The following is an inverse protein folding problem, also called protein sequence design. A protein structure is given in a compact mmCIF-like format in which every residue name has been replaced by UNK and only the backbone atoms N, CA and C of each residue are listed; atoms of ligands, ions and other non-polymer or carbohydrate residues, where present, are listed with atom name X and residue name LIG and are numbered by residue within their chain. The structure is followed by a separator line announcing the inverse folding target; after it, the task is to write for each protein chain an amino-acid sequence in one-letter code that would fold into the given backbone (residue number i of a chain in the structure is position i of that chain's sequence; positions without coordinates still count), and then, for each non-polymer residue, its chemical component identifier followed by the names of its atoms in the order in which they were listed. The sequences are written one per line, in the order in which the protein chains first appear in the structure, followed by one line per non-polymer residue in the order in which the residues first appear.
data_IF_709236870551
#
_entry.id   IF_709236870551
#
_cell.length_a   1.000
_cell.length_b   1.000
_cell.length_c   1.000
_cell.angle_alpha   90.00
_cell.angle_beta   90.00
_cell.angle_gamma   90.00
#
_symmetry.space_group_name_H-M   'P 1'
#
loop_
_entity.id
_entity.type
_entity.pdbx_description
1 polymer ?
#
# COMPACT_ATOMS: atom_id res chain seq x y z
N UNK A 1 23.28 -14.42 21.91
CA UNK A 1 23.79 -14.36 19.97
C UNK A 1 22.91 -14.86 19.23
N UNK A 2 22.21 -16.27 19.02
CA UNK A 2 21.45 -16.86 18.53
C UNK A 2 19.68 -16.30 18.58
N UNK A 3 19.40 -15.87 19.44
CA UNK A 3 17.71 -15.31 19.59
C UNK A 3 18.03 -13.80 18.27
N UNK A 4 19.03 -13.08 18.67
CA UNK A 4 19.15 -12.17 17.86
C UNK A 4 19.10 -11.96 17.05
N UNK A 5 19.98 -12.66 16.33
CA UNK A 5 20.12 -12.91 14.84
C UNK A 5 19.39 -13.62 14.44
N UNK A 6 18.53 -14.44 14.87
CA UNK A 6 17.29 -14.87 14.25
C UNK A 6 15.99 -14.18 13.80
N UNK A 7 16.29 -12.66 15.14
CA UNK A 7 15.65 -11.55 15.09
C UNK A 7 15.38 -10.87 13.83
N UNK A 8 16.74 -10.39 13.83
CA UNK A 8 17.01 -9.49 12.75
C UNK A 8 16.74 -10.17 10.92
N UNK A 9 17.43 -11.61 11.53
CA UNK A 9 17.34 -12.42 10.00
C UNK A 9 15.48 -12.10 9.34
N UNK A 10 14.51 -11.97 10.77
CA UNK A 10 12.84 -12.15 10.20
C UNK A 10 12.70 -10.71 9.56
N UNK A 11 13.38 -9.78 10.35
CA UNK A 11 13.17 -8.54 9.96
C UNK A 11 13.82 -7.73 8.62
N UNK A 12 15.00 -8.05 8.47
CA UNK A 12 15.59 -8.35 6.85
C UNK A 12 14.22 -9.07 6.09
N UNK A 13 14.06 -10.31 6.08
CA UNK A 13 12.84 -11.61 5.68
C UNK A 13 11.76 -10.44 5.20
N UNK A 14 11.43 -9.71 6.18
CA UNK A 14 9.56 -8.82 5.85
C UNK A 14 10.53 -7.98 5.33
N UNK A 15 11.66 -7.21 5.07
CA UNK A 15 11.96 -5.83 4.36
C UNK A 15 12.22 -6.54 3.20
N UNK A 16 12.91 -7.76 2.83
CA UNK A 16 13.13 -8.06 1.40
C UNK A 16 11.69 -8.73 1.18
N UNK A 17 10.77 -9.33 1.53
CA UNK A 17 9.72 -9.68 1.08
C UNK A 17 8.61 -8.06 0.86
N UNK A 18 8.74 -6.99 1.33
CA UNK A 18 8.37 -6.30 1.08
C UNK A 18 8.83 -5.25 0.02
N UNK A 19 9.84 -5.62 -0.27
CA UNK A 19 10.50 -4.55 -1.74
C UNK A 19 10.19 -5.68 -2.59
N UNK A 20 10.16 -6.91 -2.68
CA UNK A 20 9.77 -7.65 -3.39
C UNK A 20 8.72 -7.57 -3.74
N UNK A 21 7.19 -7.88 -3.09
CA UNK A 21 6.18 -7.44 -3.37
C UNK A 21 5.83 -5.84 -3.42
N UNK A 22 6.67 -4.90 -3.27
CA UNK A 22 6.53 -3.49 -4.24
C UNK A 22 7.03 -2.88 -5.37
N UNK A 23 7.73 -4.02 -5.58
CA UNK A 23 8.47 -4.08 -7.14
C UNK A 23 7.32 -4.62 -8.16
N UNK A 24 6.85 -5.68 -7.47
CA UNK A 24 5.85 -6.70 -8.77
C UNK A 24 4.64 -6.08 -8.56
N UNK A 25 3.55 -5.18 -6.86
CA UNK A 25 2.46 -4.92 -7.31
C UNK A 25 2.37 -3.61 -7.65
N UNK A 26 3.44 -2.81 -7.15
CA UNK A 26 3.66 -0.93 -7.33
C UNK A 26 4.09 -1.22 -8.55
N UNK A 27 5.17 -1.60 -8.95
CA UNK A 27 6.03 -1.36 -10.42
C UNK A 27 5.35 -2.23 -11.31
N UNK A 28 5.40 -3.89 -11.51
CA UNK A 28 4.53 -4.20 -12.70
C UNK A 28 3.10 -4.28 -12.34
N UNK A 29 2.74 -3.90 -11.64
CA UNK A 29 0.87 -4.25 -11.11
C UNK A 29 0.58 -2.87 -11.76
N UNK A 30 1.57 -1.53 -11.35
CA UNK A 30 0.83 -0.47 -11.57
C UNK A 30 1.32 -0.29 -13.38
N UNK A 31 2.34 -0.65 -14.18
CA UNK A 31 2.21 -0.57 -15.29
C UNK A 31 0.87 -1.66 -15.90
N UNK A 32 0.79 -2.49 -15.48
CA UNK A 32 -0.29 -3.43 -16.40
C UNK A 32 -1.75 -2.45 -15.82
N UNK A 33 -1.86 -1.72 -14.83
CA UNK A 33 -3.18 -0.89 -14.52
C UNK A 33 -2.90 0.15 -15.42
N UNK A 34 -2.06 0.69 -16.42
CA UNK A 34 -1.94 2.12 -16.39
C UNK A 34 -2.16 1.71 -17.88
N UNK A 35 -1.21 0.49 -18.54
CA UNK A 35 -1.54 -0.24 -20.13
C UNK A 35 -3.35 0.01 -20.24
N UNK A 36 -4.23 -1.09 -18.93
CA UNK A 36 -5.57 -1.33 -19.06
C UNK A 36 -6.29 -0.19 -19.35
N UNK A 37 -5.95 1.06 -18.17
CA UNK A 37 -6.63 2.50 -18.34
C UNK A 37 -5.93 2.74 -19.64
N UNK A 38 -5.37 3.18 -20.65
CA UNK A 38 -5.46 3.50 -21.77
C UNK A 38 -6.08 2.98 -22.36
N UNK A 39 -6.42 1.62 -22.41
CA UNK A 39 -7.08 0.88 -23.43
C UNK A 39 -8.79 1.54 -23.14
N UNK A 40 -9.01 2.17 -21.87
CA UNK A 40 -10.15 2.54 -21.78
C UNK A 40 -10.21 3.81 -21.91
N UNK A 41 -8.76 5.00 -22.12
CA UNK A 41 -8.68 6.11 -22.91
C UNK A 41 -8.22 6.31 -23.69
N UNK A 42 -8.49 6.03 -24.97
CA UNK A 42 -7.18 6.57 -25.79
C UNK A 42 -6.35 7.75 -26.24
N UNK A 43 -7.22 8.48 -25.88
CA UNK A 43 -6.80 10.34 -25.71
C UNK A 43 -5.79 10.39 -24.93
N UNK A 44 -5.66 9.41 -23.88
CA UNK A 44 -4.45 9.51 -22.75
C UNK A 44 -2.88 8.79 -23.22
N UNK A 45 -2.74 8.25 -24.61
CA UNK A 45 -1.89 7.48 -25.41
C UNK A 45 -0.95 8.55 -25.63
N UNK A 46 0.16 8.33 -25.33
CA UNK A 46 1.65 9.09 -25.38
C UNK A 46 1.88 10.02 -24.62
N UNK A 47 0.59 10.26 -23.46
CA UNK A 47 0.65 11.49 -22.73
C UNK A 47 2.27 11.05 -21.74
N UNK A 48 2.70 12.02 -20.92
CA UNK A 48 4.35 11.90 -19.83
C UNK A 48 2.61 11.97 -18.44
N UNK A 49 2.84 10.72 -18.10
CA UNK A 49 2.23 10.80 -16.42
C UNK A 49 2.89 11.73 -15.56
N UNK A 50 2.37 11.68 -14.36
CA UNK A 50 2.60 12.91 -12.79
C UNK A 50 4.04 11.83 -12.44
N UNK A 51 4.68 10.16 -12.73
CA UNK A 51 5.24 9.38 -12.37
C UNK A 51 6.57 9.61 -13.61
N UNK A 52 6.62 10.31 -14.22
CA UNK A 52 7.57 10.69 -15.29
C UNK A 52 7.53 9.84 -16.51
N UNK A 53 6.79 8.86 -16.88
CA UNK A 53 6.76 7.86 -17.57
C UNK A 53 5.52 8.47 -18.95
N UNK A 54 5.73 7.92 -20.33
CA UNK A 54 4.63 7.65 -21.10
C UNK A 54 4.05 6.69 -20.94
N UNK A 55 2.58 7.13 -20.54
CA UNK A 55 1.40 6.21 -20.95
C UNK A 55 1.37 5.63 -22.14
N UNK A 56 1.14 4.41 -22.08
CA UNK A 56 0.44 3.30 -22.78
C UNK A 56 1.72 2.42 -23.48
N UNK A 57 2.91 3.12 -23.52
CA UNK A 57 4.56 2.44 -24.22
C UNK A 57 4.97 1.82 -22.98
N UNK A 58 5.99 0.93 -22.98
CA UNK A 58 6.50 0.11 -22.18
C UNK A 58 7.72 0.65 -22.53
N UNK A 59 8.66 1.48 -21.89
CA UNK A 59 9.98 2.14 -21.92
C UNK A 59 10.43 1.35 -21.18
N UNK A 60 11.56 0.86 -21.19
CA UNK A 60 12.59 -0.04 -20.28
C UNK A 60 12.87 1.23 -19.09
N UNK A 61 13.80 2.42 -19.61
CA UNK A 61 13.46 3.41 -18.87
C UNK A 61 12.51 3.82 -17.21
N UNK A 62 11.41 3.87 -18.22
CA UNK A 62 9.97 4.14 -16.63
C UNK A 62 9.97 3.04 -16.11
N UNK A 63 10.07 1.60 -17.15
CA UNK A 63 9.74 0.11 -16.42
C UNK A 63 10.38 0.25 -15.29
N UNK A 64 12.23 0.53 -15.27
CA UNK A 64 13.09 0.10 -14.17
C UNK A 64 12.77 1.42 -12.87
N UNK A 65 12.39 1.96 -13.52
CA UNK A 65 12.30 2.96 -12.58
C UNK A 65 11.10 2.73 -11.19
N UNK A 66 9.99 2.36 -12.43
CA UNK A 66 8.39 2.17 -11.71
C UNK A 66 8.98 1.06 -10.39
N UNK A 67 9.95 -0.01 -11.21
CA UNK A 67 10.27 -1.48 -10.27
C UNK A 67 11.13 -0.59 -9.10
N UNK A 68 12.05 -0.31 -9.24
CA UNK A 68 13.32 0.74 -8.42
C UNK A 68 12.23 1.64 -7.47
N UNK A 69 11.52 2.32 -7.56
CA UNK A 69 10.72 3.40 -6.83
C UNK A 69 9.39 1.92 -5.92
N UNK A 70 8.59 1.31 -6.70
CA UNK A 70 8.01 0.35 -6.04
C UNK A 70 8.88 -0.30 -5.12
N UNK A 71 10.12 -1.49 -5.26
CA UNK A 71 10.79 -1.51 -4.27
C UNK A 71 10.85 -0.80 -3.08
N UNK A 72 11.20 0.33 -3.20
CA UNK A 72 12.05 1.58 -2.25
C UNK A 72 10.36 1.87 -1.42
N UNK A 73 9.34 1.98 -1.87
CA UNK A 73 7.83 2.07 -1.43
C UNK A 73 7.75 1.08 -0.70
N UNK A 74 7.49 -0.40 -0.89
CA UNK A 74 7.89 -1.59 -0.65
C UNK A 74 8.42 -1.45 0.72
N UNK A 75 9.89 -1.44 0.28
CA UNK A 75 10.76 -1.51 2.11
C UNK A 75 10.01 -0.67 2.93
N UNK A 76 9.53 0.58 2.61
CA UNK A 76 9.02 2.13 3.29
C UNK A 76 7.96 1.19 4.13
N UNK A 77 6.69 0.48 3.25
CA UNK A 77 5.60 -0.03 3.79
C UNK A 77 5.68 -1.04 4.76
N UNK A 78 7.06 -2.47 4.67
CA UNK A 78 7.10 -3.44 5.44
C UNK A 78 8.42 -2.75 6.86
N UNK A 79 8.45 -1.26 6.69
CA UNK A 79 9.05 -1.14 7.64
C UNK A 79 8.22 -0.08 8.69
N UNK A 80 6.96 0.59 8.12
CA UNK A 80 5.74 0.68 8.57
C UNK A 80 5.22 -0.52 9.38
N UNK A 81 4.61 -1.47 8.56
CA UNK A 81 3.93 -2.70 8.96
C UNK A 81 4.47 -3.06 10.15
N UNK A 82 6.01 -3.66 10.27
CA UNK A 82 6.31 -4.23 11.53
C UNK A 82 6.29 -2.81 12.26
N UNK A 83 6.69 -1.27 12.45
CA UNK A 83 6.08 -0.89 13.57
C UNK A 83 4.73 -0.52 13.64
N UNK A 84 3.84 -1.02 12.96
CA UNK A 84 2.45 -1.26 13.66
C UNK A 84 1.64 -2.59 13.95
N UNK A 85 2.72 -3.28 13.93
CA UNK A 85 2.53 -5.20 13.86
C UNK A 85 1.64 -5.14 15.44
N UNK A 86 2.28 -4.60 16.04
CA UNK A 86 2.06 -5.09 17.82
C UNK A 86 0.29 -4.30 18.02
N UNK A 87 -0.36 -3.29 17.29
CA UNK A 87 -1.38 -2.70 17.14
C UNK A 87 -2.42 -3.88 16.34
N UNK A 88 -1.73 -5.19 15.53
CA UNK A 88 -2.53 -5.87 14.83
C UNK A 88 -3.27 -6.88 15.75
N UNK A 89 -3.66 -7.17 17.08
CA UNK A 89 -4.22 -7.77 17.80
C UNK A 89 -5.87 -8.41 17.10
N UNK A 90 -6.24 -9.77 17.59
CA UNK A 90 -7.59 -9.85 16.96
C UNK A 90 -7.43 -11.13 16.02
N UNK A 91 -8.85 -11.35 15.58
CA UNK A 91 -9.17 -12.45 14.23
C UNK A 91 -8.17 -12.41 13.82
N UNK A 92 -7.82 -13.17 12.48
CA UNK A 92 -6.70 -13.36 11.40
C UNK A 92 -7.23 -11.77 10.52
N UNK A 93 -8.54 -12.68 9.81
CA UNK A 93 -9.43 -11.49 8.59
C UNK A 93 -9.19 -9.75 9.09
N UNK A 94 -9.28 -9.47 10.64
CA UNK A 94 -9.29 -8.60 10.66
C UNK A 94 -8.15 -7.79 10.60
N UNK A 95 -6.93 -8.42 10.50
CA UNK A 95 -6.12 -7.77 10.87
C UNK A 95 -5.43 -7.48 9.71
N UNK A 96 -6.21 -8.41 8.45
CA UNK A 96 -5.33 -8.05 7.06
C UNK A 96 -6.31 -7.24 6.50
N UNK A 97 -7.62 -7.33 6.97
CA UNK A 97 -8.60 -6.02 6.52
C UNK A 97 -8.06 -4.58 7.14
N UNK A 98 -7.62 -4.64 8.01
CA UNK A 98 -6.85 -3.41 8.91
C UNK A 98 -5.95 -2.45 7.77
N UNK A 99 -5.06 -3.36 7.56
CA UNK A 99 -4.09 -3.45 6.98
C UNK A 99 -3.98 -2.90 5.42
N UNK A 100 -5.25 -3.51 4.87
CA UNK A 100 -5.87 -3.47 3.27
C UNK A 100 -5.94 -2.06 3.04
N UNK A 101 -7.00 -1.96 4.32
CA UNK A 101 -7.73 -0.75 4.33
C UNK A 101 -7.01 0.67 4.42
N UNK A 102 -5.97 0.45 5.31
CA UNK A 102 -4.72 1.82 5.87
C UNK A 102 -4.31 1.62 4.50
N UNK A 103 -3.41 0.95 4.02
CA UNK A 103 -2.99 1.19 3.12
C UNK A 103 -3.58 1.28 1.41
N UNK A 104 -4.39 0.75 1.32
CA UNK A 104 -5.17 1.32 0.03
C UNK A 104 -6.15 2.62 0.31
N UNK A 105 -6.72 3.32 1.36
CA UNK A 105 -7.09 4.18 1.61
C UNK A 105 -6.78 5.56 2.04
N UNK A 106 -5.21 5.13 3.15
CA UNK A 106 -3.97 6.11 3.48
C UNK A 106 -3.26 6.55 2.58
N UNK A 107 -3.01 5.44 1.34
CA UNK A 107 -2.08 5.80 0.36
C UNK A 107 -2.84 6.20 -0.87
N UNK A 108 -4.01 5.70 -0.96
CA UNK A 108 -4.65 6.20 -2.21
C UNK A 108 -5.24 7.43 -2.20
N UNK A 109 -5.10 8.25 -0.97
CA UNK A 109 -5.86 9.42 -0.54
C UNK A 109 -4.51 10.86 -0.32
N UNK A 110 -3.12 10.28 -0.55
CA UNK A 110 -2.10 10.08 -0.49
C UNK A 110 -1.55 10.88 -2.53
N UNK A 111 -1.86 9.90 -2.87
CA UNK A 111 -1.47 9.79 -4.34
C UNK A 111 -2.76 10.77 -5.43
N UNK A 112 -3.89 10.40 -4.75
CA UNK A 112 -5.54 10.51 -5.63
C UNK A 112 -5.50 12.11 -5.22
N UNK A 113 -4.41 13.30 -6.44
CA UNK A 113 -5.00 14.39 -6.65
C UNK A 113 -5.90 14.72 -7.51
N UNK A 114 -6.82 15.86 -7.23
CA UNK A 114 -8.12 16.18 -8.41
C UNK A 114 -7.49 17.10 -9.72
N UNK A 115 -5.92 17.44 -9.46
CA UNK A 115 -5.12 18.54 -10.25
C UNK A 115 -4.04 17.89 -10.73
N UNK A 116 -4.12 16.39 -10.91
CA UNK A 116 -3.15 15.65 -11.91
C UNK A 116 -3.19 14.79 -13.65
N UNK A 117 -2.53 14.94 -14.29
CA UNK A 117 -2.68 14.26 -15.32
C UNK A 117 -3.45 13.70 -15.46
N UNK A 118 -2.51 12.51 -15.00
CA UNK A 118 -3.27 11.40 -15.00
C UNK A 118 -4.64 11.04 -14.17
N UNK A 119 -5.36 12.38 -13.76
CA UNK A 119 -7.04 12.22 -13.28
C UNK A 119 -7.70 13.06 -13.77
N UNK A 120 -6.93 13.89 -14.76
CA UNK A 120 -8.05 14.95 -15.74
C UNK A 120 -8.28 14.16 -16.93
N UNK A 121 -7.09 13.21 -17.53
CA UNK A 121 -7.58 12.58 -18.99
C UNK A 121 -7.91 11.24 -18.74
N UNK A 122 -7.31 10.59 -17.64
CA UNK A 122 -7.89 9.04 -18.03
C UNK A 122 -9.50 8.99 -17.48
N UNK A 123 -10.47 9.44 -18.60
CA UNK A 123 -11.72 8.74 -17.99
C UNK A 123 -12.30 7.06 -18.37
N UNK A 124 -13.05 6.82 -17.43
CA UNK A 124 -13.22 7.23 -16.09
C UNK A 124 -12.95 6.90 -15.23
N UNK A 125 -12.83 8.32 -14.45
CA UNK A 125 -12.06 9.08 -12.93
C UNK A 125 -12.16 8.19 -12.09
N UNK A 126 -13.64 7.14 -11.68
CA UNK A 126 -13.55 6.40 -10.83
C UNK A 126 -12.93 5.39 -10.85
N UNK A 127 -12.47 4.66 -11.83
CA UNK A 127 -11.87 3.27 -12.64
C UNK A 127 -10.64 3.57 -12.19
N UNK A 128 -9.49 4.99 -12.76
CA UNK A 128 -8.60 5.78 -12.24
C UNK A 128 -8.28 5.19 -10.85
N UNK A 129 -8.97 6.29 -9.89
CA UNK A 129 -9.20 6.37 -8.26
C UNK A 129 -9.10 4.52 -7.94
N UNK A 130 -10.34 4.04 -8.20
CA UNK A 130 -10.33 2.71 -7.58
C UNK A 130 -8.92 1.99 -8.12
N UNK A 131 -8.05 2.14 -9.43
CA UNK A 131 -7.24 1.48 -9.23
C UNK A 131 -5.79 1.99 -8.45
N UNK A 132 -6.26 3.35 -8.03
CA UNK A 132 -4.88 4.23 -7.18
C UNK A 132 -5.12 3.16 -6.10
N UNK A 133 -5.82 2.92 -5.55
CA UNK A 133 -6.39 2.76 -3.98
C UNK A 133 -6.08 0.84 -4.21
N UNK A 134 -6.54 0.26 -5.18
CA UNK A 134 -6.22 -1.42 -5.22
C UNK A 134 -4.97 -1.12 -5.33
N UNK A 135 -4.28 -0.97 -5.62
CA UNK A 135 -2.61 -1.24 -5.86
C UNK A 135 -1.61 -1.27 -4.49
N UNK A 136 -1.77 0.41 -3.59
CA UNK A 136 -1.66 -0.43 -2.42
C UNK A 136 -2.33 -1.06 -1.32
N UNK A 137 -3.70 -1.15 -1.26
CA UNK A 137 -4.59 -2.30 -0.84
C UNK A 137 -4.04 -4.18 -1.01
N UNK A 138 -3.87 -4.02 -2.48
CA UNK A 138 -3.52 -5.55 -2.75
C UNK A 138 -1.93 -5.59 -2.50
N UNK A 139 -0.56 -4.70 -2.15
CA UNK A 139 0.31 -4.65 -1.54
C UNK A 139 -0.03 -4.95 -0.07
N UNK A 140 -0.43 -4.50 0.84
CA UNK A 140 -1.39 -4.29 2.27
C UNK A 140 -1.35 -5.65 2.65
N UNK A 141 -2.62 -6.41 1.88
CA UNK A 141 -3.07 -6.85 1.95
C UNK A 141 -1.93 -8.86 1.74
N UNK A 142 -0.87 -8.81 0.16
CA UNK A 142 -0.05 -9.34 0.26
C UNK A 142 0.74 -9.37 1.12
N UNK A 143 1.22 -8.21 1.90
CA UNK A 143 2.90 -8.44 2.72
C UNK A 143 2.01 -8.86 4.50
N UNK A 144 1.16 -8.23 4.24
CA UNK A 144 0.00 -9.35 5.49
C UNK A 144 0.24 -10.09 5.58
N UNK A 145 -0.30 -11.30 4.63
CA UNK A 145 0.44 -12.72 4.25
C UNK A 145 0.77 -13.55 4.64
N UNK A 146 2.08 -12.62 3.66
CA UNK A 146 3.56 -13.29 3.17
C UNK A 146 4.18 -13.06 4.80
N UNK A 147 3.88 -12.00 5.86
CA UNK A 147 5.03 -11.96 6.43
C UNK A 147 4.51 -12.71 7.97
N UNK A 148 3.30 -12.54 8.18
CA UNK A 148 2.22 -13.44 9.25
C UNK A 148 2.50 -15.09 9.21
N UNK A 149 2.29 -15.53 8.30
CA UNK A 149 2.39 -16.78 7.61
C UNK A 149 3.68 -17.48 7.24
N UNK A 150 4.05 -16.83 6.70
CA UNK A 150 5.33 -17.39 6.28
C UNK A 150 6.85 -16.73 6.99
N UNK A 151 7.05 -15.70 7.22
CA UNK A 151 8.18 -14.81 8.11
C UNK A 151 7.90 -15.24 9.47
N UNK A 152 6.27 -14.76 9.70
CA UNK A 152 6.75 -14.23 12.00
C UNK A 152 5.81 -15.25 12.06
N UNK A 153 5.79 -16.30 11.71
CA UNK A 153 4.37 -17.28 12.53
C UNK A 153 4.95 -17.62 13.50
N UNK A 154 6.65 -18.07 13.70
CA UNK A 154 6.83 -18.05 15.00
C UNK A 154 7.43 -16.96 15.69
N UNK A 155 6.83 -16.26 15.68
CA UNK A 155 6.82 -14.64 16.22
C UNK A 155 5.54 -14.39 16.67
N UNK A 156 5.13 -14.68 17.75
CA UNK A 156 4.27 -14.37 18.51
C UNK A 156 4.04 -12.77 18.92
N UNK A 157 2.80 -11.79 18.58
CA UNK A 157 2.65 -10.41 18.85
C UNK A 157 1.10 -10.21 19.25
N UNK A 158 0.63 -9.69 20.20
CA UNK A 158 1.20 -8.27 21.20
C UNK A 158 2.15 -9.05 21.97
N UNK A 159 3.03 -8.57 22.86
CA UNK A 159 3.92 -8.70 24.40
C UNK A 159 2.63 -9.35 25.18
N UNK A 160 3.02 -9.51 26.39
CA UNK A 160 2.10 -9.82 27.64
C UNK A 160 1.64 -8.29 28.16
N UNK A 161 1.01 -7.54 27.75
CA UNK A 161 0.91 -6.39 28.44
C UNK A 161 -0.12 -6.16 29.84
N UNK A 162 0.48 -5.50 30.82
CA UNK A 162 -0.58 -4.99 31.90
C UNK A 162 -1.85 -4.37 31.31
N UNK A 163 -2.87 -3.85 31.87
CA UNK A 163 -4.19 -3.56 32.03
C UNK A 163 -3.73 -2.39 31.53
N UNK A 164 -2.79 -1.19 31.83
CA UNK A 164 -2.33 -0.32 31.01
C UNK A 164 -2.22 -0.05 29.70
N UNK A 165 -0.99 -1.27 29.70
CA UNK A 165 -0.95 -1.58 28.03
C UNK A 165 -1.67 -1.52 26.92
N UNK A 166 -2.81 -2.23 27.74
CA UNK A 166 -3.79 -3.25 26.91
C UNK A 166 -4.91 -2.04 26.48
N UNK A 167 -4.69 -0.61 27.35
CA UNK A 167 -5.26 0.33 27.41
C UNK A 167 -5.04 1.57 26.08
N UNK A 168 -3.52 1.59 26.46
CA UNK A 168 -2.94 2.07 25.40
C UNK A 168 -2.69 1.33 23.85
N UNK A 169 -3.14 0.03 23.77
CA UNK A 169 -3.11 -0.11 22.41
C UNK A 169 -4.87 0.11 21.93
N UNK A 170 -5.76 0.51 22.75
CA UNK A 170 -7.32 -0.16 22.29
C UNK A 170 -7.12 1.54 22.06
N UNK A 171 -6.72 3.10 22.70
CA UNK A 171 -6.82 4.29 22.48
C UNK A 171 -5.81 4.33 20.73
N UNK A 172 -4.59 3.99 20.47
CA UNK A 172 -3.80 3.94 19.34
C UNK A 172 -4.55 3.47 18.30
N UNK A 173 -5.54 2.40 18.45
CA UNK A 173 -6.50 1.66 17.39
C UNK A 173 -7.67 2.74 17.52
N UNK A 174 -8.29 3.36 17.92
CA UNK A 174 -9.61 4.39 17.99
C UNK A 174 -8.95 5.90 17.41
N UNK A 175 -7.38 6.02 17.59
CA UNK A 175 -7.13 6.87 16.58
C UNK A 175 -6.69 6.44 15.48
N UNK A 176 -5.94 5.33 14.90
CA UNK A 176 -5.64 4.72 13.49
C UNK A 176 -7.10 4.67 12.97
N UNK A 177 -8.40 3.71 13.78
CA UNK A 177 -9.64 4.45 13.19
C UNK A 177 -9.87 5.55 12.70
N UNK A 178 -9.92 6.58 13.61
CA UNK A 178 -10.35 8.02 13.20
C UNK A 178 -9.81 8.92 12.05
N UNK A 179 -8.22 8.62 11.78
CA UNK A 179 -7.61 8.60 10.64
C UNK A 179 -7.95 8.59 9.97
N UNK A 180 -8.05 7.28 9.27
CA UNK A 180 -8.54 6.18 8.37
C UNK A 180 -9.92 6.68 7.93
N UNK A 181 -10.86 7.00 8.74
CA UNK A 181 -12.50 7.52 8.40
C UNK A 181 -11.99 9.24 7.89
N UNK A 182 -10.97 9.65 8.25
CA UNK A 182 -10.79 11.01 7.86
C UNK A 182 -10.19 11.06 6.47
N UNK A 183 -9.39 10.01 6.35
CA UNK A 183 -8.64 9.79 4.98
C UNK A 183 -9.84 9.33 4.19
N UNK A 184 -10.42 8.63 4.21
CA UNK A 184 -11.87 7.95 3.41
C UNK A 184 -12.85 8.92 3.10
N UNK A 185 -13.19 9.81 4.20
CA UNK A 185 -14.06 11.19 3.54
C UNK A 185 -13.29 11.98 2.83
N UNK A 186 -11.83 12.12 2.74
CA UNK A 186 -11.39 13.19 1.96
C UNK A 186 -10.94 12.61 1.02
N UNK A 187 -10.83 11.39 0.95
CA UNK A 187 -10.62 10.75 -0.82
C UNK A 187 -11.89 10.16 -1.58
N UNK A 188 -13.19 10.29 -0.42
CA UNK A 188 -14.62 10.64 -1.18
C UNK A 188 -14.74 12.35 -1.83
N UNK A 189 -14.75 12.89 -0.95
CA UNK A 189 -14.93 14.18 -1.36
C UNK A 189 -14.07 14.34 -2.27
N UNK A 190 -12.81 14.22 -2.68
CA UNK A 190 -11.79 13.98 -4.19
C UNK A 190 -13.05 13.47 -5.41
N UNK A 191 -13.54 12.49 -5.10
CA UNK A 191 -13.78 11.57 -6.19
C UNK A 191 -15.32 12.15 -6.59
N UNK A 192 -15.70 12.77 -5.52
CA UNK A 192 -17.20 13.44 -5.86
C UNK A 192 -17.04 14.83 -6.44
N UNK A 193 -15.94 15.51 -6.60
CA UNK A 193 -15.56 16.53 -7.62
C UNK A 193 -14.98 16.13 -9.28
N UNK A 194 -14.47 15.39 -9.22
CA UNK A 194 -14.19 14.41 -10.80
C UNK A 194 -15.14 13.51 -11.25
N UNK A 195 -16.57 12.83 -10.39
CA UNK A 195 -17.03 12.00 -11.19
C UNK A 195 -18.85 13.48 -11.87
#
# INVERSE_FOLDING_TARGET
MGRLLAGLARVLAVLLAGGVLGALIGGVGGRVVMYLLIRLSPEADGVTSDDGFEMGRFTLDGSLNLVVVGTVLGVVGAVVYLAIRWLLFGPWWFRVLSVTLAAGVGVGNIIVHTDGVDFSLLQPALVSVMACVAIPAAYGAALTVVAERWILAAWPVPPETGAVGRATLWVLRAVALAVGVLSLVDLAGKTAVVA
#
